data_IF_464441855141
#
_entry.id   IF_464441855141
#
_cell.length_a   1.000
_cell.length_b   1.000
_cell.length_c   1.000
_cell.angle_alpha   90.00
_cell.angle_beta   90.00
_cell.angle_gamma   90.00
#
_symmetry.space_group_name_H-M   'P 1'
#
loop_
_entity.id
_entity.type
_entity.pdbx_description
1 polymer ?
#
# COMPACT_ATOMS: atom_id res chain seq x y z
N UNK A 1 -7.20 3.61 -3.72
CA UNK A 1 -6.58 3.42 -2.82
C UNK A 1 -6.27 4.33 -1.56
N UNK A 2 -5.62 3.68 -0.43
CA UNK A 2 -5.33 4.80 1.13
C UNK A 2 -4.32 4.27 1.46
N UNK A 3 -3.65 5.36 2.48
CA UNK A 3 -2.72 4.77 3.32
C UNK A 3 -2.07 3.89 3.47
N UNK A 4 -2.76 2.41 3.51
CA UNK A 4 -2.35 1.49 3.89
C UNK A 4 -1.33 1.01 2.33
N UNK A 5 -2.26 1.39 1.34
CA UNK A 5 -2.00 1.16 0.25
C UNK A 5 -0.41 1.30 -0.22
N UNK A 6 -0.03 2.75 0.19
CA UNK A 6 1.15 3.56 0.26
C UNK A 6 2.37 2.52 0.90
N UNK A 7 1.69 2.53 2.27
CA UNK A 7 2.76 1.76 3.48
C UNK A 7 3.04 -0.06 2.43
N UNK A 8 2.07 -0.57 2.28
CA UNK A 8 2.43 -1.91 2.17
C UNK A 8 3.03 -2.04 0.66
N UNK A 9 2.92 -1.28 -0.55
CA UNK A 9 3.45 -0.42 -1.73
C UNK A 9 5.47 -0.42 -1.23
N UNK A 10 5.22 0.44 -0.74
CA UNK A 10 6.95 0.65 0.07
C UNK A 10 7.54 -0.28 0.67
N UNK A 11 6.39 -1.00 1.33
CA UNK A 11 7.44 -2.29 2.20
C UNK A 11 7.24 -3.53 1.02
N UNK A 12 6.67 -3.50 -0.38
CA UNK A 12 7.16 -4.32 -1.36
C UNK A 12 8.33 -4.07 -2.03
N UNK A 13 8.10 -2.84 -2.35
CA UNK A 13 9.68 -1.97 -3.01
C UNK A 13 9.48 -2.42 -4.13
N UNK A 14 9.73 -3.63 -4.72
CA UNK A 14 9.72 -4.04 -6.08
C UNK A 14 8.67 -4.78 -6.88
N UNK A 15 8.52 -5.30 -8.35
CA UNK A 15 7.39 -5.87 -8.91
C UNK A 15 7.29 -7.12 -8.14
N UNK A 16 6.15 -7.81 -7.61
CA UNK A 16 5.96 -9.17 -7.17
C UNK A 16 6.05 -10.03 -8.63
N UNK A 17 6.38 -11.12 -8.28
CA UNK A 17 6.00 -12.31 -9.44
C UNK A 17 5.01 -12.26 -10.05
N UNK A 18 5.44 -12.98 -11.86
CA UNK A 18 3.90 -13.08 -12.50
C UNK A 18 2.74 -13.65 -11.73
N UNK A 19 3.62 -15.26 -11.05
CA UNK A 19 2.88 -15.65 -10.50
C UNK A 19 1.42 -15.80 -9.35
N UNK A 20 2.03 -14.34 -8.81
CA UNK A 20 1.42 -13.72 -7.76
C UNK A 20 0.19 -12.65 -8.34
N UNK A 21 -0.85 -13.21 -9.71
CA UNK A 21 -1.32 -11.85 -10.61
C UNK A 21 -2.25 -10.56 -9.89
N UNK A 22 -3.07 -11.36 -8.34
CA UNK A 22 -3.59 -10.15 -7.97
C UNK A 22 -2.49 -9.13 -7.40
N UNK A 23 -1.45 -9.82 -6.57
CA UNK A 23 -0.65 -8.43 -5.94
C UNK A 23 0.05 -7.86 -7.18
N UNK A 24 0.67 -8.47 -8.07
CA UNK A 24 1.01 -7.98 -9.92
C UNK A 24 0.49 -6.80 -10.16
N UNK A 25 -1.35 -6.77 -10.43
CA UNK A 25 -2.31 -6.17 -10.63
C UNK A 25 -2.51 -5.21 -9.81
N UNK A 26 -2.28 -5.28 -8.32
CA UNK A 26 -2.69 -4.40 -7.54
C UNK A 26 -0.78 -2.97 -7.58
N UNK A 27 -0.39 -4.04 -7.36
CA UNK A 27 1.10 -3.43 -7.45
C UNK A 27 1.53 -2.22 -8.54
N UNK A 28 1.17 -2.63 -10.25
CA UNK A 28 0.83 -2.00 -11.19
C UNK A 28 -0.26 -0.71 -11.26
N UNK A 29 -1.48 -0.76 -10.41
CA UNK A 29 -2.39 -0.18 -10.47
C UNK A 29 -2.05 1.19 -9.55
N UNK A 30 -1.31 0.57 -8.13
CA UNK A 30 -0.55 1.91 -7.26
C UNK A 30 0.76 2.56 -7.67
N UNK A 31 1.56 2.00 -8.62
CA UNK A 31 2.73 2.00 -9.38
C UNK A 31 2.20 3.20 -10.85
N UNK A 32 0.87 3.78 -11.31
CA UNK A 32 0.36 4.04 -12.47
C UNK A 32 0.48 5.50 -11.98
N UNK A 33 0.26 5.96 -10.37
CA UNK A 33 0.08 7.03 -9.82
C UNK A 33 1.25 7.46 -9.67
N UNK A 34 1.40 9.01 -9.70
CA UNK A 34 2.34 9.72 -9.25
C UNK A 34 2.57 9.98 -7.91
N UNK A 35 3.83 10.47 -7.42
CA UNK A 35 4.21 10.55 -6.02
C UNK A 35 3.20 11.37 -5.39
N UNK A 36 2.67 12.64 -5.76
CA UNK A 36 2.12 13.48 -5.48
C UNK A 36 0.39 12.82 -5.43
N UNK A 37 0.47 12.43 -6.05
CA UNK A 37 -1.14 11.74 -6.36
C UNK A 37 -1.26 10.78 -4.95
N UNK A 38 -0.05 9.61 -4.43
CA UNK A 38 -0.54 8.98 -3.59
C UNK A 38 -0.12 9.66 -2.85
N UNK A 39 0.72 10.75 -2.34
CA UNK A 39 1.04 12.01 -1.22
C UNK A 39 -0.78 12.19 -0.60
N UNK A 40 -1.83 12.72 -1.49
CA UNK A 40 -3.21 13.29 -1.82
C UNK A 40 -4.09 11.92 -1.05
N UNK A 41 -3.35 10.83 -0.95
CA UNK A 41 -4.46 9.89 -0.25
C UNK A 41 -4.86 10.23 1.35
N UNK A 42 -4.93 11.05 1.88
CA UNK A 42 -5.51 11.89 3.23
C UNK A 42 -6.41 10.98 3.74
N UNK A 43 -6.63 9.71 3.80
CA UNK A 43 -8.04 8.61 4.12
C UNK A 43 -7.67 7.45 5.05
N UNK A 44 -7.90 7.67 6.53
CA UNK A 44 -7.76 6.93 7.30
C UNK A 44 -6.48 6.34 7.98
N UNK A 45 -6.15 6.11 9.36
CA UNK A 45 -4.87 5.11 9.87
C UNK A 45 -4.79 4.05 9.26
N UNK A 46 -3.87 3.73 8.73
CA UNK A 46 -3.32 2.34 8.48
C UNK A 46 -3.80 1.74 9.26
N UNK A 47 -4.65 0.51 8.78
CA UNK A 47 -4.72 -0.36 10.40
C UNK A 47 -3.41 -1.12 10.73
N UNK A 48 -2.43 -1.04 9.85
CA UNK A 48 -1.41 -2.10 10.38
C UNK A 48 -0.70 -1.15 11.49
N UNK A 49 -0.72 0.35 11.71
CA UNK A 49 -0.52 1.29 12.68
C UNK A 49 -1.62 1.12 13.54
N UNK A 50 -2.74 0.76 13.50
CA UNK A 50 -4.19 0.43 14.37
C UNK A 50 -4.02 -0.56 15.52
N UNK A 51 -3.79 -1.53 14.58
CA UNK A 51 -3.40 -2.97 15.28
C UNK A 51 -2.36 -2.66 16.48
N UNK A 52 -1.21 -1.60 16.00
CA UNK A 52 0.36 -2.21 17.20
C UNK A 52 -0.33 -1.65 18.30
N UNK A 53 -1.16 -1.36 19.38
CA UNK A 53 -1.56 -1.59 20.31
C UNK A 53 -2.18 -2.49 20.74
N UNK A 54 -0.77 -3.22 21.77
CA UNK A 54 -1.34 -4.49 22.63
C UNK A 54 -2.14 -4.29 23.76
N UNK A 55 -3.37 -4.16 24.13
CA UNK A 55 -3.59 -4.60 25.70
C UNK A 55 -2.92 -5.40 25.98
N UNK A 56 -2.08 -5.03 27.10
CA UNK A 56 -1.50 -5.59 28.38
C UNK A 56 -2.34 -6.02 29.37
#
# INVERSE_FOLDING_TARGET
PSQADIQVFQEVGKAPAASLPHVLRWYNHIASYTPAERKAWVGGVSPLNAGAKPTA
#
